data_IF_593731253267
#
_entry.id   IF_593731253267
#
_cell.length_a   1.000
_cell.length_b   1.000
_cell.length_c   1.000
_cell.angle_alpha   90.00
_cell.angle_beta   90.00
_cell.angle_gamma   90.00
#
_symmetry.space_group_name_H-M   'P 1'
#
loop_
_entity.id
_entity.type
_entity.pdbx_description
1 polymer ?
#
# COMPACT_ATOMS: atom_id res chain seq x y z
N UNK A 1 -37.33 -24.33 -34.42
CA UNK A 1 -37.69 -24.14 -32.72
C UNK A 1 -36.76 -24.19 -32.06
N UNK A 2 -36.18 -25.85 -32.17
CA UNK A 2 -35.61 -26.69 -31.30
C UNK A 2 -34.30 -25.94 -31.34
N UNK A 3 -33.04 -25.41 -32.14
CA UNK A 3 -32.12 -24.55 -32.37
C UNK A 3 -32.06 -23.82 -31.43
N UNK A 4 -33.06 -22.70 -31.46
CA UNK A 4 -33.18 -21.57 -30.72
C UNK A 4 -33.42 -21.99 -29.29
N UNK A 5 -34.00 -22.93 -28.71
CA UNK A 5 -34.10 -23.16 -27.31
C UNK A 5 -33.29 -23.96 -26.80
N UNK A 6 -32.35 -24.43 -27.26
CA UNK A 6 -30.87 -24.50 -27.01
C UNK A 6 -29.91 -23.54 -27.02
N UNK A 7 -29.87 -22.43 -27.55
CA UNK A 7 -28.94 -21.37 -27.34
C UNK A 7 -29.54 -20.85 -26.59
N UNK A 8 -30.61 -20.23 -26.25
CA UNK A 8 -31.15 -19.66 -25.29
C UNK A 8 -31.08 -20.28 -24.13
N UNK A 9 -30.73 -21.29 -24.21
CA UNK A 9 -30.78 -22.37 -22.42
C UNK A 9 -28.94 -22.14 -22.28
N UNK A 10 -28.50 -22.29 -23.13
CA UNK A 10 -26.93 -21.82 -23.06
C UNK A 10 -26.84 -20.48 -22.50
N UNK A 11 -27.27 -19.65 -23.29
CA UNK A 11 -26.95 -17.53 -23.02
C UNK A 11 -27.64 -17.69 -21.60
N UNK A 12 -28.64 -18.37 -21.15
CA UNK A 12 -29.51 -18.43 -19.50
C UNK A 12 -28.48 -18.66 -18.51
N UNK A 13 -27.58 -19.82 -19.14
CA UNK A 13 -26.77 -21.25 -17.97
C UNK A 13 -25.27 -20.05 -18.13
N UNK A 14 -24.96 -19.23 -19.42
CA UNK A 14 -23.86 -18.31 -19.03
C UNK A 14 -24.34 -17.26 -18.30
N UNK A 15 -25.09 -16.55 -18.17
CA UNK A 15 -25.33 -15.26 -17.72
C UNK A 15 -25.57 -15.82 -16.08
N UNK A 16 -26.37 -16.63 -16.50
CA UNK A 16 -26.35 -17.66 -14.64
C UNK A 16 -24.97 -17.88 -13.82
N UNK A 17 -24.14 -18.03 -14.80
CA UNK A 17 -22.31 -18.42 -13.91
C UNK A 17 -21.52 -16.83 -13.76
N UNK A 18 -22.41 -16.09 -14.96
CA UNK A 18 -21.33 -14.81 -14.91
C UNK A 18 -21.91 -13.96 -13.72
N UNK A 19 -23.37 -14.29 -13.23
CA UNK A 19 -24.22 -13.91 -12.20
C UNK A 19 -23.58 -14.83 -10.84
N UNK A 20 -23.74 -15.80 -10.40
CA UNK A 20 -22.71 -16.63 -9.18
C UNK A 20 -21.12 -16.05 -9.12
N UNK A 21 -20.39 -15.97 -10.39
CA UNK A 21 -19.08 -15.42 -10.10
C UNK A 21 -18.99 -14.22 -9.64
N UNK A 22 -19.92 -13.21 -10.36
CA UNK A 22 -19.82 -11.63 -9.64
C UNK A 22 -20.35 -11.41 -8.32
N UNK A 23 -21.61 -12.56 -7.79
CA UNK A 23 -22.02 -12.48 -6.66
C UNK A 23 -20.42 -13.31 -5.66
N UNK A 24 -19.95 -14.31 -5.62
CA UNK A 24 -18.71 -14.79 -4.88
C UNK A 24 -17.56 -13.95 -5.25
N UNK A 25 -17.24 -12.93 -6.28
CA UNK A 25 -16.63 -11.80 -5.73
C UNK A 25 -16.74 -11.02 -5.50
N UNK A 26 -17.94 -10.27 -4.89
CA UNK A 26 -18.46 -9.49 -4.50
C UNK A 26 -18.06 -9.78 -2.82
N UNK A 27 -18.94 -10.88 -2.55
CA UNK A 27 -18.97 -11.24 -0.86
C UNK A 27 -17.54 -11.73 -0.39
N UNK A 28 -16.62 -12.22 -1.34
CA UNK A 28 -14.89 -12.41 -1.18
C UNK A 28 -14.40 -11.51 -1.29
N UNK A 29 -14.96 -9.96 -1.23
CA UNK A 29 -13.85 -9.27 -2.18
C UNK A 29 -13.13 -9.18 -2.96
N UNK A 30 -13.22 -10.13 -3.89
CA UNK A 30 -11.91 -10.75 -4.99
C UNK A 30 -11.35 -11.58 -4.26
N UNK A 31 -11.02 -12.19 -2.98
CA UNK A 31 -9.50 -12.81 -2.43
C UNK A 31 -10.07 -14.29 -2.67
N UNK A 32 -8.67 -14.78 -2.91
CA UNK A 32 -8.65 -16.29 -3.47
C UNK A 32 -7.42 -16.73 -2.82
N UNK A 33 -7.31 -18.10 -2.56
CA UNK A 33 -5.91 -17.94 -1.77
C UNK A 33 -4.77 -18.05 -3.62
N UNK A 34 -5.02 -18.78 -4.61
CA UNK A 34 -4.66 -18.73 -5.81
C UNK A 34 -3.81 -17.41 -6.04
N UNK A 35 -4.58 -16.64 -5.54
CA UNK A 35 -4.33 -14.92 -6.16
C UNK A 35 -3.13 -14.41 -5.26
N UNK A 36 -2.64 -15.03 -3.78
CA UNK A 36 -1.45 -14.22 -3.19
C UNK A 36 -0.19 -15.38 -3.02
N UNK A 37 -0.71 -16.81 -3.95
CA UNK A 37 0.12 -17.55 -3.74
C UNK A 37 1.50 -17.51 -4.88
N UNK A 38 2.50 -17.89 -4.48
CA UNK A 38 3.88 -17.00 -5.84
C UNK A 38 4.81 -18.62 -5.87
N UNK A 39 4.76 -18.68 -6.94
CA UNK A 39 5.87 -19.57 -7.32
C UNK A 39 7.07 -19.03 -8.84
N UNK A 40 7.64 -17.71 -8.10
CA UNK A 40 9.10 -17.27 -8.00
C UNK A 40 9.92 -17.61 -7.92
N UNK A 41 11.31 -17.82 -8.67
CA UNK A 41 12.74 -17.92 -8.06
C UNK A 41 13.40 -17.01 -7.44
N UNK A 42 14.02 -17.33 -6.31
CA UNK A 42 14.55 -16.22 -5.42
C UNK A 42 15.22 -15.37 -6.24
N UNK A 43 15.32 -13.65 -5.40
CA UNK A 43 15.65 -12.68 -6.50
C UNK A 43 16.31 -11.66 -5.73
N UNK A 44 17.79 -11.98 -5.71
CA UNK A 44 18.83 -10.87 -4.85
C UNK A 44 18.66 -9.55 -5.11
N UNK A 45 17.77 -8.57 -5.99
CA UNK A 45 17.68 -7.48 -5.99
C UNK A 45 16.59 -7.10 -4.62
N UNK A 46 15.71 -7.83 -4.48
CA UNK A 46 14.91 -7.91 -3.35
C UNK A 46 15.17 -8.74 -1.56
N UNK A 47 16.51 -8.59 -1.64
CA UNK A 47 16.56 -9.11 -0.52
C UNK A 47 16.66 -7.86 0.38
N UNK A 48 16.19 -8.44 1.73
CA UNK A 48 15.93 -7.39 2.81
C UNK A 48 17.15 -7.65 3.77
N UNK A 49 17.19 -6.68 4.32
CA UNK A 49 18.31 -6.94 5.57
C UNK A 49 18.03 -7.51 6.12
N UNK A 50 18.80 -8.45 7.15
CA UNK A 50 18.78 -8.82 8.38
C UNK A 50 17.99 -8.27 9.47
N UNK A 51 17.47 -8.54 9.90
CA UNK A 51 16.73 -7.42 11.14
C UNK A 51 17.63 -8.13 12.36
N UNK A 52 18.26 -7.10 13.37
CA UNK A 52 18.18 -7.42 14.97
C UNK A 52 17.42 -8.47 15.57
N UNK A 53 18.02 -9.51 15.59
CA UNK A 53 17.19 -10.99 16.27
C UNK A 53 16.42 -10.54 17.15
N UNK A 54 16.22 -9.68 18.31
CA UNK A 54 15.50 -9.45 19.25
C UNK A 54 14.13 -8.94 18.39
N UNK A 55 14.05 -7.92 17.57
CA UNK A 55 12.67 -7.36 16.27
C UNK A 55 12.76 -8.59 15.95
N UNK A 56 13.74 -9.17 15.05
CA UNK A 56 13.03 -10.34 14.45
C UNK A 56 12.29 -11.55 14.69
N UNK A 57 12.61 -12.10 16.32
CA UNK A 57 11.87 -12.65 17.01
C UNK A 57 10.22 -11.75 17.46
N UNK A 58 10.48 -10.91 18.22
CA UNK A 58 9.07 -9.95 18.04
C UNK A 58 8.15 -10.10 17.10
N UNK A 59 8.73 -9.55 15.85
CA UNK A 59 7.59 -9.66 14.80
C UNK A 59 7.47 -11.02 14.25
N UNK A 60 8.25 -12.15 14.41
CA UNK A 60 7.85 -13.16 14.03
C UNK A 60 6.53 -13.99 15.25
N UNK A 61 7.03 -13.49 16.35
CA UNK A 61 5.99 -13.65 17.80
C UNK A 61 4.01 -13.05 17.09
N UNK A 62 4.22 -11.82 16.64
CA UNK A 62 2.94 -11.29 16.43
C UNK A 62 2.21 -12.20 15.04
N UNK A 63 3.13 -12.78 14.40
CA UNK A 63 2.36 -14.38 13.55
C UNK A 63 1.55 -15.30 14.17
N UNK A 64 1.68 -15.34 15.42
CA UNK A 64 1.40 -16.19 16.41
C UNK A 64 -0.23 -16.53 16.95
N UNK A 65 -0.77 -15.35 16.06
CA UNK A 65 -2.51 -15.50 15.97
C UNK A 65 -3.05 -15.25 14.69
N UNK A 66 -4.46 -15.52 15.20
CA UNK A 66 -4.92 -15.75 13.62
C UNK A 66 -5.26 -14.04 12.83
N UNK A 67 -5.41 -14.51 11.66
CA UNK A 67 -5.88 -12.80 10.90
C UNK A 67 -6.86 -12.79 10.55
N UNK A 68 -7.53 -11.73 10.09
CA UNK A 68 -8.98 -11.60 9.67
C UNK A 68 -9.43 -10.74 8.85
N UNK A 69 -9.67 -10.73 7.47
CA UNK A 69 -9.71 -10.02 6.32
C UNK A 69 -10.16 -8.35 7.04
N UNK A 70 -9.66 -7.67 6.41
CA UNK A 70 -9.85 -6.47 6.74
C UNK A 70 -10.39 -5.52 5.22
N UNK A 71 -9.16 -6.03 4.27
CA UNK A 71 -9.77 -4.94 2.96
C UNK A 71 -8.96 -5.30 1.60
N UNK A 72 -8.95 -4.73 0.72
CA UNK A 72 -8.84 -5.47 -0.59
C UNK A 72 -8.56 -4.36 -1.44
N UNK A 73 -7.09 -3.91 -1.33
CA UNK A 73 -6.57 -2.49 -1.73
C UNK A 73 -6.27 -2.94 -3.31
N UNK A 74 -5.42 -2.37 -3.93
CA UNK A 74 -4.78 -2.56 -5.32
C UNK A 74 -4.25 -3.46 -5.72
N UNK A 75 -2.82 -3.37 -4.85
CA UNK A 75 -2.09 -4.39 -4.76
C UNK A 75 -1.99 -5.49 -4.06
N UNK A 76 -2.70 -5.36 -2.63
CA UNK A 76 -2.64 -6.16 -1.65
C UNK A 76 -4.03 -6.52 -1.31
N UNK A 77 -4.15 -8.15 -0.53
CA UNK A 77 -5.36 -8.16 0.53
C UNK A 77 -4.63 -8.17 2.20
N UNK A 78 -5.28 -6.90 3.01
CA UNK A 78 -4.94 -6.68 4.49
C UNK A 78 -6.03 -7.69 5.08
N UNK A 79 -5.08 -8.31 6.17
CA UNK A 79 -5.45 -9.18 7.23
C UNK A 79 -5.55 -8.26 8.72
N UNK A 80 -6.39 -8.30 9.27
CA UNK A 80 -5.92 -7.69 11.05
C UNK A 80 -5.76 -8.73 12.06
N UNK A 81 -4.84 -8.44 12.74
CA UNK A 81 -4.79 -9.45 13.77
C UNK A 81 -6.10 -9.37 14.64
N UNK A 82 -5.83 -10.93 15.68
CA UNK A 82 -6.97 -11.07 16.37
C UNK A 82 -7.02 -9.95 17.65
N UNK A 83 -5.66 -9.58 17.89
CA UNK A 83 -5.63 -8.49 19.04
C UNK A 83 -5.55 -7.05 18.43
N UNK A 84 -6.14 -6.93 16.87
CA UNK A 84 -6.18 -5.50 16.37
C UNK A 84 -4.97 -4.69 16.27
N UNK A 85 -3.47 -5.26 17.04
CA UNK A 85 -2.56 -4.21 16.29
C UNK A 85 -1.79 -4.26 15.31
N UNK A 86 -1.69 -5.44 14.48
CA UNK A 86 -0.91 -5.61 13.03
C UNK A 86 -2.01 -5.84 12.22
N UNK A 87 -1.24 -5.31 11.12
CA UNK A 87 -1.93 -5.76 9.63
C UNK A 87 -0.88 -6.46 9.11
N UNK A 88 -1.42 -7.54 8.22
CA UNK A 88 -0.74 -8.47 7.57
C UNK A 88 -1.24 -8.22 6.21
N UNK A 89 -0.45 -7.95 5.15
CA UNK A 89 -0.49 -7.93 3.99
C UNK A 89 -0.25 -8.49 2.82
N UNK A 90 -1.07 -9.27 2.25
CA UNK A 90 -0.28 -10.26 0.94
C UNK A 90 -0.44 -10.08 -0.26
N UNK A 91 0.36 -9.65 -1.10
CA UNK A 91 0.45 -9.27 -2.70
C UNK A 91 -1.17 -10.21 -3.67
N UNK A 92 -1.35 -9.20 -4.49
CA UNK A 92 -2.18 -9.82 -5.48
C UNK A 92 -1.34 -10.34 -6.40
N UNK A 93 -0.43 -11.69 -6.08
CA UNK A 93 0.26 -11.91 -7.11
C UNK A 93 -0.10 -12.29 -8.54
N UNK A 94 -1.30 -12.81 -8.82
CA UNK A 94 -1.89 -12.52 -10.20
C UNK A 94 -1.57 -11.51 -10.89
N UNK A 95 -1.40 -10.49 -10.58
CA UNK A 95 -1.22 -9.31 -11.46
C UNK A 95 -0.10 -9.28 -11.62
N UNK A 96 1.35 -9.79 -11.32
CA UNK A 96 2.49 -9.44 -11.25
C UNK A 96 3.45 -10.63 -11.77
N UNK A 97 3.31 -12.25 -11.30
CA UNK A 97 3.78 -13.25 -11.75
C UNK A 97 3.33 -13.32 -13.19
N UNK A 98 4.31 -14.16 -13.74
CA UNK A 98 4.46 -14.50 -14.86
C UNK A 98 3.57 -15.26 -15.60
N UNK A 99 3.66 -15.74 -16.68
CA UNK A 99 1.91 -16.90 -17.39
C UNK A 99 2.54 -17.83 -17.84
N UNK A 100 2.92 -18.82 -17.54
CA UNK A 100 3.98 -19.71 -17.82
C UNK A 100 3.62 -20.08 -19.30
N UNK A 101 2.38 -21.11 -19.55
CA UNK A 101 2.14 -20.73 -21.44
C UNK A 101 2.16 -19.67 -21.91
N UNK A 102 2.29 -18.82 -21.71
CA UNK A 102 2.09 -17.29 -22.19
C UNK A 102 3.54 -17.47 -23.23
N UNK A 103 5.00 -17.40 -22.02
CA UNK A 103 5.84 -17.96 -22.69
C UNK A 103 6.43 -19.00 -23.49
N UNK A 104 5.26 -19.67 -23.53
CA UNK A 104 5.82 -20.97 -24.44
C UNK A 104 5.19 -21.82 -25.48
N UNK A 105 3.64 -20.64 -26.01
CA UNK A 105 3.17 -20.87 -27.15
C UNK A 105 3.96 -20.55 -28.14
N UNK A 106 4.19 -20.61 -29.53
CA UNK A 106 4.49 -20.10 -30.51
C UNK A 106 3.46 -19.47 -31.33
N UNK A 107 3.57 -17.96 -31.37
CA UNK A 107 3.00 -17.21 -31.90
C UNK A 107 3.40 -16.48 -33.18
N UNK A 108 2.16 -15.98 -33.72
CA UNK A 108 2.93 -15.02 -35.07
C UNK A 108 3.57 -14.02 -34.79
N UNK A 109 4.66 -13.40 -35.51
CA UNK A 109 4.69 -12.14 -35.32
C UNK A 109 4.15 -11.40 -34.91
N UNK A 110 2.95 -11.04 -35.54
CA UNK A 110 1.96 -9.58 -35.46
C UNK A 110 1.45 -10.18 -34.08
N UNK A 111 1.78 -10.90 -33.25
CA UNK A 111 1.17 -11.28 -32.21
C UNK A 111 2.18 -11.23 -31.10
N UNK A 112 3.14 -11.50 -30.95
CA UNK A 112 4.65 -11.61 -30.01
C UNK A 112 4.73 -10.10 -29.77
N UNK A 113 4.46 -9.41 -30.13
CA UNK A 113 4.80 -7.78 -29.75
C UNK A 113 3.73 -7.68 -28.44
N UNK A 114 1.98 -8.23 -29.03
CA UNK A 114 1.64 -7.83 -27.67
C UNK A 114 1.60 -8.85 -26.32
N UNK A 115 2.35 -9.61 -26.63
CA UNK A 115 3.01 -10.87 -25.80
C UNK A 115 3.56 -10.36 -24.85
N UNK A 116 4.73 -9.75 -25.42
CA UNK A 116 6.42 -9.15 -24.73
C UNK A 116 5.68 -7.66 -23.77
N UNK A 117 4.49 -7.09 -24.53
CA UNK A 117 4.32 -6.09 -23.66
C UNK A 117 3.73 -6.65 -22.15
N UNK A 118 3.08 -7.85 -22.00
CA UNK A 118 1.91 -8.03 -21.40
C UNK A 118 3.10 -8.87 -20.03
N UNK A 119 4.17 -9.42 -20.44
CA UNK A 119 5.15 -10.25 -19.61
C UNK A 119 5.87 -8.95 -18.99
N UNK A 120 6.52 -8.04 -20.02
CA UNK A 120 7.13 -6.67 -19.70
C UNK A 120 6.53 -6.08 -18.42
N UNK A 121 5.47 -5.36 -18.81
CA UNK A 121 3.97 -5.09 -17.49
C UNK A 121 3.94 -5.75 -16.25
N UNK A 122 3.64 -7.06 -16.26
CA UNK A 122 3.84 -7.99 -15.01
C UNK A 122 5.28 -7.67 -14.36
N UNK A 123 6.45 -7.73 -15.18
CA UNK A 123 7.95 -7.77 -14.49
C UNK A 123 7.94 -6.19 -13.96
N UNK A 124 7.58 -5.26 -14.70
CA UNK A 124 7.77 -3.74 -14.45
C UNK A 124 7.00 -3.97 -13.26
N UNK A 125 5.83 -4.08 -12.80
CA UNK A 125 4.90 -4.11 -12.18
C UNK A 125 5.61 -4.77 -10.69
N UNK A 126 5.89 -6.35 -10.17
CA UNK A 126 6.64 -6.67 -9.67
C UNK A 126 8.07 -6.14 -8.72
N UNK A 127 8.66 -5.70 -10.17
CA UNK A 127 9.64 -4.79 -9.80
C UNK A 127 9.93 -3.86 -8.71
N UNK A 128 8.62 -2.79 -9.18
CA UNK A 128 8.43 -1.50 -8.96
C UNK A 128 7.48 -1.85 -7.36
N UNK A 129 7.15 -2.64 -7.27
CA UNK A 129 5.96 -3.07 -5.97
C UNK A 129 6.80 -3.68 -5.03
N UNK A 130 7.75 -4.04 -5.53
CA UNK A 130 8.58 -4.72 -4.31
C UNK A 130 10.05 -3.94 -3.82
N UNK A 131 10.83 -3.21 -4.81
CA UNK A 131 11.55 -2.10 -4.60
C UNK A 131 10.98 -0.77 -4.02
N UNK A 132 9.65 -0.62 -4.21
CA UNK A 132 8.93 0.21 -3.42
C UNK A 132 8.66 0.13 -1.93
N UNK A 133 8.83 -1.69 -1.53
CA UNK A 133 8.47 -2.05 -0.31
C UNK A 133 9.48 -1.84 0.75
N UNK A 134 10.91 -2.61 -0.20
CA UNK A 134 11.96 -2.85 0.11
C UNK A 134 13.04 -0.99 0.53
N UNK A 135 12.63 -0.39 -0.12
CA UNK A 135 12.49 1.40 -0.01
C UNK A 135 12.42 1.91 0.82
N UNK A 136 10.72 1.48 1.12
CA UNK A 136 9.94 1.70 2.52
C UNK A 136 10.32 1.16 3.82
N UNK A 137 11.03 0.11 4.21
CA UNK A 137 11.77 -1.47 5.47
C UNK A 137 13.36 -0.20 5.51
N UNK A 138 13.84 -0.12 4.67
CA UNK A 138 14.97 0.32 4.51
C UNK A 138 14.84 1.81 5.00
N UNK A 139 14.40 2.96 4.54
CA UNK A 139 14.50 3.85 4.76
C UNK A 139 13.32 4.86 5.55
N UNK A 140 12.28 4.06 5.32
CA UNK A 140 10.97 4.94 6.05
C UNK A 140 10.45 3.92 7.28
N UNK A 141 10.83 2.92 7.92
CA UNK A 141 10.03 2.45 8.44
C UNK A 141 9.35 2.18 9.29
N UNK A 142 10.04 3.81 10.67
CA UNK A 142 9.00 4.31 10.96
C UNK A 142 7.91 5.23 10.68
N UNK A 143 8.02 5.50 9.74
CA UNK A 143 7.08 6.72 9.26
C UNK A 143 5.99 5.84 8.49
N UNK A 144 6.59 4.59 8.09
CA UNK A 144 5.13 3.78 7.50
C UNK A 144 4.89 2.18 8.80
N UNK A 145 5.48 2.64 10.06
CA UNK A 145 5.12 1.57 10.93
C UNK A 145 5.53 0.17 10.48
N UNK A 146 6.64 0.19 9.75
CA UNK A 146 7.07 -1.26 9.38
C UNK A 146 7.55 -2.15 10.27
N UNK A 147 7.06 -3.44 10.33
CA UNK A 147 7.44 -4.46 11.16
C UNK A 147 8.32 -5.61 10.96
N UNK A 148 7.69 -6.09 9.61
CA UNK A 148 8.15 -7.28 9.02
C UNK A 148 7.86 -7.05 7.34
N UNK A 149 9.68 -7.26 6.84
CA UNK A 149 9.08 -7.59 5.04
C UNK A 149 9.69 -8.38 4.29
N UNK A 150 8.73 -9.74 4.39
CA UNK A 150 8.94 -10.87 2.92
C UNK A 150 8.51 -10.77 1.48
N UNK A 151 9.63 -10.69 0.96
CA UNK A 151 9.08 -10.40 -0.32
C UNK A 151 10.16 -11.16 -1.25
N UNK A 152 10.91 -12.32 -0.47
CA UNK A 152 11.64 -13.45 -1.36
C UNK A 152 10.92 -14.69 -0.82
N UNK A 153 10.99 -15.62 -1.43
CA UNK A 153 10.81 -17.26 -0.49
C UNK A 153 12.17 -17.34 0.12
N UNK A 154 11.74 -18.00 1.19
CA UNK A 154 12.74 -18.58 2.38
C UNK A 154 12.54 -19.85 3.02
N UNK A 155 13.35 -20.57 4.17
CA UNK A 155 13.03 -21.42 4.54
C UNK A 155 13.19 -21.76 5.53
N UNK A 156 13.88 -20.74 6.25
CA UNK A 156 14.18 -20.70 7.67
C UNK A 156 12.93 -20.23 8.51
N UNK A 157 11.95 -19.09 8.11
CA UNK A 157 11.18 -18.43 8.65
C UNK A 157 10.44 -19.79 9.88
N UNK A 158 10.19 -20.81 8.63
CA UNK A 158 9.09 -22.41 9.53
C UNK A 158 8.04 -21.55 10.16
N UNK A 159 7.25 -20.51 9.66
CA UNK A 159 6.29 -20.00 10.23
C UNK A 159 4.64 -20.37 9.50
N UNK A 160 3.59 -20.61 10.17
CA UNK A 160 2.69 -20.94 9.67
C UNK A 160 1.50 -19.98 10.12
N UNK A 161 0.62 -19.30 9.48
CA UNK A 161 -0.49 -17.99 10.19
C UNK A 161 -1.82 -18.51 9.35
N UNK A 162 -2.47 -18.72 10.27
CA UNK A 162 -4.42 -18.53 10.28
C UNK A 162 -4.49 -17.41 9.97
N UNK A 163 -5.34 -17.41 8.41
CA UNK A 163 -5.74 -16.34 8.27
C UNK A 163 -7.35 -16.56 7.48
N UNK A 164 -8.48 -15.82 8.01
CA UNK A 164 -9.71 -15.71 7.39
C UNK A 164 -10.21 -14.90 6.38
N UNK A 165 -11.13 -15.61 5.59
CA UNK A 165 -11.02 -14.29 4.76
C UNK A 165 -12.61 -14.09 5.06
N UNK A 166 -12.90 -12.93 4.04
CA UNK A 166 -14.55 -11.86 4.23
C UNK A 166 -15.36 -12.88 4.57
N UNK A 167 -15.92 -14.33 4.02
CA UNK A 167 -16.71 -14.94 4.50
C UNK A 167 -16.37 -15.85 5.74
N UNK A 168 -15.25 -15.58 6.22
CA UNK A 168 -15.19 -16.86 7.20
C UNK A 168 -14.44 -18.36 7.13
N UNK A 169 -14.21 -18.25 5.88
CA UNK A 169 -13.52 -19.40 5.70
C UNK A 169 -11.62 -19.43 6.35
N UNK A 170 -11.16 -20.30 6.54
CA UNK A 170 -9.93 -20.44 7.10
C UNK A 170 -9.23 -20.95 6.43
N UNK A 171 -8.01 -20.26 6.45
CA UNK A 171 -6.72 -20.77 5.32
C UNK A 171 -5.88 -20.96 6.16
N UNK A 172 -5.01 -22.06 5.74
CA UNK A 172 -3.23 -21.99 6.66
C UNK A 172 -2.50 -21.67 5.84
N UNK A 173 -1.21 -20.39 5.59
CA UNK A 173 -0.45 -20.32 4.87
C UNK A 173 0.93 -20.71 5.58
N UNK A 174 1.53 -20.73 4.61
CA UNK A 174 3.48 -21.24 4.80
C UNK A 174 3.96 -20.09 4.57
N UNK A 175 4.37 -18.86 5.50
CA UNK A 175 4.78 -17.73 5.41
C UNK A 175 6.06 -17.73 4.43
N UNK A 176 6.92 -19.04 4.07
CA UNK A 176 8.26 -18.93 3.82
C UNK A 176 8.15 -18.68 2.31
N UNK A 177 6.59 -19.51 1.84
CA UNK A 177 6.17 -19.51 0.21
C UNK A 177 5.06 -18.29 -0.35
N UNK A 178 4.95 -16.94 0.44
CA UNK A 178 3.87 -16.01 0.05
C UNK A 178 4.57 -14.91 0.43
N UNK A 179 4.81 -13.82 -0.64
CA UNK A 179 5.35 -12.80 -0.04
C UNK A 179 4.50 -11.54 0.37
N UNK A 180 4.65 -11.17 1.69
CA UNK A 180 3.77 -10.10 2.69
C UNK A 180 4.62 -8.90 3.67
N UNK A 181 3.89 -8.70 3.96
CA UNK A 181 4.35 -7.33 5.02
C UNK A 181 3.42 -7.11 5.79
N UNK A 182 4.08 -6.81 7.11
CA UNK A 182 3.37 -6.61 8.06
C UNK A 182 3.55 -5.32 9.10
N UNK A 183 2.84 -4.69 9.13
CA UNK A 183 2.81 -3.15 9.62
C UNK A 183 1.68 -2.80 11.47
N UNK A 184 2.14 -2.21 11.80
CA UNK A 184 1.07 -1.62 12.94
C UNK A 184 -0.18 -1.20 12.56
N UNK A 185 -1.10 -1.58 13.03
CA UNK A 185 -2.13 -1.18 12.88
C UNK A 185 -2.36 0.61 13.12
N UNK A 186 -3.30 1.46 12.52
CA UNK A 186 -3.36 2.96 12.55
C UNK A 186 -4.46 3.27 12.08
N UNK A 187 -5.18 4.26 12.37
CA UNK A 187 -6.37 4.96 12.71
C UNK A 187 -6.11 5.41 10.91
N UNK A 188 -7.10 5.50 9.92
CA UNK A 188 -7.07 6.23 8.91
C UNK A 188 -7.22 7.89 9.05
N UNK A 189 -6.30 8.65 8.42
CA UNK A 189 -6.61 10.19 8.87
C UNK A 189 -7.75 10.67 8.38
N UNK A 190 -8.83 10.67 7.84
CA UNK A 190 -9.87 11.41 8.02
C UNK A 190 -11.00 10.70 8.55
N UNK A 191 -10.77 9.36 8.94
CA UNK A 191 -11.46 8.81 10.30
C UNK A 191 -11.09 9.33 11.76
N UNK A 192 -9.57 10.09 12.10
CA UNK A 192 -9.06 10.39 12.95
C UNK A 192 -9.29 11.62 12.83
N UNK A 193 -9.53 12.41 12.23
CA UNK A 193 -10.26 14.00 11.74
C UNK A 193 -11.39 13.82 12.47
N UNK A 194 -12.41 12.94 11.73
CA UNK A 194 -13.65 13.09 12.07
C UNK A 194 -13.63 12.94 13.40
N UNK A 195 -12.88 11.96 14.37
CA UNK A 195 -13.23 11.47 16.02
C UNK A 195 -12.76 12.97 16.22
N UNK A 196 -11.91 13.61 16.22
CA UNK A 196 -11.15 15.03 17.01
C UNK A 196 -12.31 15.63 16.90
N UNK A 197 -13.01 15.90 15.91
CA UNK A 197 -13.92 17.34 15.15
C UNK A 197 -15.17 17.01 15.75
N UNK A 198 -15.62 15.67 16.13
CA UNK A 198 -16.66 15.73 17.15
C UNK A 198 -16.98 16.47 18.50
N UNK A 199 -15.11 16.47 19.06
CA UNK A 199 -15.38 17.00 19.96
C UNK A 199 -15.03 18.79 20.18
N UNK A 200 -15.06 19.09 18.61
CA UNK A 200 -14.55 20.84 18.14
C UNK A 200 -13.03 20.86 18.68
N UNK A 201 -12.49 19.76 19.13
CA UNK A 201 -10.96 20.00 19.44
C UNK A 201 -9.99 20.29 17.96
N UNK A 202 -10.13 21.60 17.72
CA UNK A 202 -9.59 22.54 16.71
C UNK A 202 -7.86 22.23 17.26
N UNK A 203 -6.81 22.56 18.31
CA UNK A 203 -5.95 22.38 18.82
C UNK A 203 -5.19 21.24 18.53
N UNK A 204 -5.80 19.65 18.78
CA UNK A 204 -5.45 18.58 18.64
C UNK A 204 -5.57 18.46 17.17
N UNK A 205 -6.61 19.05 16.38
CA UNK A 205 -6.60 18.30 14.95
C UNK A 205 -5.52 19.20 14.35
N UNK A 206 -5.01 20.52 14.88
CA UNK A 206 -3.78 21.06 13.89
C UNK A 206 -2.59 20.46 14.14
N UNK A 207 -2.25 19.69 15.20
CA UNK A 207 -1.51 19.05 15.90
C UNK A 207 -1.33 17.71 14.94
N UNK A 208 -2.49 17.18 14.52
CA UNK A 208 -2.29 16.20 14.01
C UNK A 208 -2.04 16.50 12.30
N UNK A 209 -2.27 17.94 11.94
CA UNK A 209 -2.06 18.48 10.54
C UNK A 209 -0.73 18.80 10.78
N UNK A 210 -0.13 18.81 11.32
CA UNK A 210 1.47 19.18 11.75
C UNK A 210 2.73 18.11 11.63
N UNK A 211 1.81 16.81 12.41
CA UNK A 211 2.29 16.21 11.67
C UNK A 211 2.13 15.15 10.80
N UNK A 212 1.10 15.39 10.15
CA UNK A 212 1.17 14.79 8.91
C UNK A 212 2.17 15.77 7.86
N UNK A 213 2.24 16.83 7.84
CA UNK A 213 3.12 17.97 7.15
C UNK A 213 4.47 17.40 7.39
N UNK A 214 4.88 17.00 8.48
CA UNK A 214 6.20 16.83 8.86
C UNK A 214 6.48 15.45 8.28
N UNK A 215 5.80 14.68 8.13
CA UNK A 215 5.72 13.43 7.43
C UNK A 215 6.28 13.43 6.10
N UNK A 216 5.52 14.20 4.93
CA UNK A 216 5.72 15.23 3.94
C UNK A 216 7.65 15.32 3.75
N UNK A 217 7.58 16.55 4.56
CA UNK A 217 8.81 17.03 4.75
C UNK A 217 10.06 15.53 5.12
N UNK A 218 9.84 14.76 6.11
CA UNK A 218 11.09 14.28 6.52
C UNK A 218 10.95 13.03 4.77
N UNK A 219 10.06 12.82 4.67
CA UNK A 219 9.75 11.87 2.98
C UNK A 219 10.98 12.63 1.70
N UNK A 220 10.39 13.97 1.61
CA UNK A 220 11.60 14.81 0.98
C UNK A 220 12.95 15.07 1.50
N UNK A 221 12.97 14.91 2.33
CA UNK A 221 14.48 15.21 3.08
C UNK A 221 15.39 13.58 2.43
N UNK A 222 14.76 12.94 2.86
CA UNK A 222 15.31 11.53 2.43
C UNK A 222 15.38 11.71 0.93
N UNK A 223 14.65 12.10 0.15
CA UNK A 223 14.97 11.63 -1.63
C UNK A 223 13.39 10.44 -2.06
N UNK A 224 13.05 10.36 -1.11
CA UNK A 224 11.47 9.66 -1.77
C UNK A 224 10.75 10.13 -2.03
N UNK A 225 9.78 9.75 -3.38
CA UNK A 225 8.76 9.92 -4.11
C UNK A 225 7.68 9.53 -3.80
N UNK A 226 6.79 9.49 -3.21
CA UNK A 226 5.14 8.60 -2.89
C UNK A 226 4.47 9.17 -4.70
N UNK A 227 4.41 7.88 -5.31
CA UNK A 227 3.33 8.42 -6.47
C UNK A 227 1.90 8.29 -6.41
N UNK A 228 1.70 7.85 -4.96
CA UNK A 228 -0.02 7.99 -4.98
C UNK A 228 -0.21 8.33 -3.43
N UNK A 229 0.57 9.39 -3.25
CA UNK A 229 0.23 10.66 -1.71
C UNK A 229 -1.23 11.03 -1.20
N UNK A 230 -2.32 10.35 -1.28
CA UNK A 230 -3.64 10.66 -1.07
C UNK A 230 -3.97 10.33 0.09
N UNK A 231 -4.13 11.32 0.77
CA UNK A 231 -3.81 11.39 2.41
C UNK A 231 -5.74 10.47 2.90
N UNK A 232 -6.30 10.65 2.19
CA UNK A 232 -7.42 10.06 2.69
C UNK A 232 -7.31 8.67 2.83
N UNK A 233 -6.99 7.89 1.94
CA UNK A 233 -6.48 6.40 1.61
C UNK A 233 -5.16 5.58 1.87
N UNK A 234 -4.24 6.79 1.87
CA UNK A 234 -3.19 6.09 2.02
C UNK A 234 -2.12 6.68 3.13
N UNK A 235 -2.71 7.13 4.05
CA UNK A 235 -1.91 7.84 5.30
C UNK A 235 -2.91 7.72 6.52
N UNK A 236 -2.72 7.56 7.60
CA UNK A 236 -3.56 7.11 9.40
C UNK A 236 -2.63 7.75 10.41
N UNK A 237 -2.69 7.35 11.22
CA UNK A 237 -1.69 7.72 12.80
C UNK A 237 -2.11 6.83 13.66
N UNK A 238 -0.40 6.73 14.24
CA UNK A 238 -0.13 5.86 15.40
C UNK A 238 -0.01 6.56 16.40
N UNK A 239 -1.30 6.90 17.52
CA UNK A 239 -1.00 7.94 18.57
C UNK A 239 -1.01 9.17 17.91
N UNK A 240 -0.23 10.06 17.81
CA UNK A 240 -0.06 11.10 17.33
C UNK A 240 0.53 11.27 15.56
N UNK A 241 1.47 10.02 15.80
CA UNK A 241 2.66 10.25 14.41
C UNK A 241 1.60 9.83 13.15
N UNK A 242 1.77 10.91 12.08
CA UNK A 242 1.16 10.89 11.24
C UNK A 242 1.91 9.14 10.02
N UNK A 243 1.77 8.06 9.76
CA UNK A 243 2.08 7.02 9.03
C UNK A 243 1.54 6.89 7.40
N UNK A 244 2.33 6.47 6.61
CA UNK A 244 1.92 6.23 5.55
C UNK A 244 2.17 4.24 5.44
N UNK A 245 0.71 4.35 4.38
CA UNK A 245 -0.14 2.94 5.08
C UNK A 245 0.00 2.50 3.54
N UNK A 246 0.34 2.81 2.67
CA UNK A 246 0.98 2.22 1.00
C UNK A 246 1.85 2.10 1.22
N UNK A 247 2.52 1.10 0.82
CA UNK A 247 3.96 0.95 0.76
C UNK A 247 4.58 0.20 -0.70
N UNK A 248 3.16 0.43 -1.92
CA UNK A 248 3.56 0.22 -3.03
C UNK A 248 4.45 1.02 -3.92
N UNK A 249 4.21 2.28 -3.70
CA UNK A 249 4.19 3.53 -4.31
C UNK A 249 5.29 4.48 -4.47
N UNK A 250 6.26 4.35 -3.34
CA UNK A 250 7.76 4.67 -3.16
C UNK A 250 8.70 4.40 -4.34
N UNK A 251 9.78 5.52 -4.00
CA UNK A 251 10.41 5.91 -5.75
C UNK A 251 11.81 6.66 -5.26
N UNK A 252 13.07 6.43 -5.29
CA UNK A 252 14.10 7.09 -4.72
C UNK A 252 14.09 8.62 -6.08
N UNK A 253 14.32 9.57 -5.87
CA UNK A 253 14.56 10.74 -6.42
C UNK A 253 15.28 11.58 -5.50
N UNK A 254 16.62 11.43 -6.00
CA UNK A 254 17.47 12.47 -5.32
C UNK A 254 17.65 14.14 -5.31
N UNK A 255 16.67 14.48 -6.25
CA UNK A 255 16.26 15.83 -6.70
C UNK A 255 15.37 16.47 -5.49
N UNK A 256 14.51 15.84 -5.10
CA UNK A 256 13.60 15.89 -4.03
C UNK A 256 14.14 16.25 -2.70
N UNK A 257 15.56 16.12 -2.29
CA UNK A 257 16.31 16.91 -1.35
C UNK A 257 16.07 18.38 -1.46
N UNK A 258 16.52 18.63 -2.40
CA UNK A 258 16.33 20.27 -3.07
C UNK A 258 14.89 21.02 -2.17
N UNK A 259 15.61 21.78 -1.74
CA UNK A 259 14.12 23.11 -1.56
C UNK A 259 13.30 23.01 -2.46
N UNK A 260 14.18 23.76 -3.35
CA UNK A 260 13.40 24.21 -4.50
C UNK A 260 12.30 23.12 -5.10
N UNK A 261 12.86 21.79 -5.20
CA UNK A 261 12.00 21.01 -5.99
C UNK A 261 10.85 20.08 -5.11
N UNK A 262 11.46 19.96 -3.95
CA UNK A 262 9.76 19.39 -3.43
C UNK A 262 8.86 20.63 -2.50
N UNK A 263 9.71 21.88 -2.61
CA UNK A 263 8.28 23.04 -2.38
C UNK A 263 7.17 23.07 -3.10
N UNK A 264 7.53 23.01 -4.07
CA UNK A 264 7.02 22.94 -5.72
C UNK A 264 6.27 21.48 -5.49
N UNK A 265 6.55 20.46 -5.47
CA UNK A 265 5.47 19.11 -5.25
C UNK A 265 4.93 19.21 -3.78
N UNK A 266 5.48 19.54 -2.55
CA UNK A 266 4.43 19.80 -1.34
C UNK A 266 3.24 20.61 -1.97
N UNK A 267 3.40 21.82 -2.37
CA UNK A 267 2.00 22.38 -2.77
C UNK A 267 1.01 21.68 -3.64
N UNK A 268 1.34 21.41 -4.11
CA UNK A 268 0.47 19.60 -5.27
C UNK A 268 0.14 18.76 -4.51
N UNK A 269 1.11 18.35 -3.79
CA UNK A 269 0.38 16.68 -3.42
C UNK A 269 -0.59 16.96 -1.60
N UNK A 270 -0.72 17.84 -1.30
CA UNK A 270 -1.37 18.54 -0.06
C UNK A 270 -2.82 19.28 -0.74
N UNK A 271 -2.99 19.44 -2.24
CA UNK A 271 -4.22 20.21 -2.51
C UNK A 271 -4.91 19.40 -2.67
N UNK A 272 -5.50 17.89 -2.84
CA UNK A 272 -6.62 17.35 -2.11
C UNK A 272 -6.71 17.21 -0.55
N UNK A 273 -6.11 17.52 0.49
CA UNK A 273 -6.09 17.22 1.47
C UNK A 273 -6.89 19.12 1.85
N UNK A 274 -6.44 19.96 1.62
CA UNK A 274 -6.65 21.46 1.83
C UNK A 274 -8.01 21.27 1.27
N UNK A 275 -8.33 20.77 -0.42
CA UNK A 275 -9.59 20.78 -0.84
C UNK A 275 -10.78 19.92 0.21
N UNK A 276 -10.32 19.09 0.87
CA UNK A 276 -11.26 18.24 1.93
C UNK A 276 -11.12 18.75 3.36
N UNK A 277 -10.55 19.82 3.59
CA UNK A 277 -10.12 20.64 4.91
C UNK A 277 -11.32 21.61 4.65
N UNK A 278 -10.95 22.29 3.93
CA UNK A 278 -12.11 23.83 3.10
C UNK A 278 -13.49 23.19 3.10
N UNK A 279 -13.67 22.07 2.91
CA UNK A 279 -14.99 21.61 2.53
C UNK A 279 -15.60 21.64 3.99
N UNK A 280 -15.02 20.30 4.48
CA UNK A 280 -14.95 19.50 6.06
C UNK A 280 -15.20 20.31 7.34
N UNK A 281 -13.94 21.00 7.22
CA UNK A 281 -13.17 21.66 8.51
C UNK A 281 -12.88 22.71 8.43
N UNK A 282 -13.96 24.17 7.82
CA UNK A 282 -13.31 25.05 7.41
C UNK A 282 -12.70 26.18 8.28
N UNK A 283 -12.62 25.65 9.64
CA UNK A 283 -11.69 26.49 10.93
C UNK A 283 -10.29 25.92 11.12
N UNK A 284 -10.16 24.78 10.38
CA UNK A 284 -8.86 24.36 10.25
C UNK A 284 -7.83 24.98 8.97
N UNK A 285 -8.81 25.74 8.29
CA UNK A 285 -8.35 26.18 6.86
C UNK A 285 -7.26 27.23 6.82
N UNK A 286 -7.36 28.08 7.71
CA UNK A 286 -6.28 29.18 8.32
C UNK A 286 -5.09 28.85 8.14
N UNK A 287 -4.65 27.56 10.04
CA UNK A 287 -3.47 27.40 10.19
C UNK A 287 -3.38 26.16 9.20
N UNK A 288 -3.44 25.74 8.26
CA UNK A 288 -3.26 24.82 7.48
C UNK A 288 -2.36 25.35 6.20
N UNK A 289 -2.95 26.18 5.76
CA UNK A 289 -2.69 27.49 5.03
C UNK A 289 -1.53 27.98 5.19
N UNK A 290 -1.57 28.23 6.47
CA UNK A 290 -0.37 29.10 7.28
C UNK A 290 1.14 27.99 7.23
N UNK A 291 0.78 26.59 7.84
CA UNK A 291 1.96 25.74 7.95
C UNK A 291 2.61 25.85 6.16
N UNK A 292 1.58 25.35 5.08
CA UNK A 292 1.80 25.14 3.83
C UNK A 292 2.74 26.45 3.35
N UNK A 293 2.36 27.67 3.66
CA UNK A 293 3.24 28.41 3.68
C UNK A 293 4.65 28.79 4.38
N UNK A 294 4.71 28.54 5.47
CA UNK A 294 5.99 28.73 6.20
C UNK A 294 6.78 27.69 5.47
N UNK A 295 6.39 26.17 5.11
CA UNK A 295 6.68 25.43 4.50
C UNK A 295 8.24 25.71 3.25
N UNK A 296 6.98 26.04 2.24
CA UNK A 296 6.83 26.74 0.90
C UNK A 296 7.51 27.74 0.75
N UNK A 297 7.34 28.78 1.41
CA UNK A 297 8.26 30.13 0.99
C UNK A 297 9.52 30.13 1.23
N UNK A 298 10.19 30.87 -0.04
CA UNK A 298 11.51 30.92 0.40
C UNK A 298 12.14 32.09 1.54
N UNK A 299 12.77 31.54 2.56
CA UNK A 299 13.30 32.60 3.34
C UNK A 299 14.54 33.47 2.26
N UNK A 300 13.69 34.64 2.10
CA UNK A 300 14.89 35.26 1.76
C UNK A 300 16.42 35.46 2.37
N UNK A 301 17.32 34.61 2.48
CA UNK A 301 18.57 35.04 3.26
C UNK A 301 18.96 36.14 3.13
N UNK A 302 18.32 37.43 4.33
CA UNK A 302 19.04 38.38 4.73
C UNK A 302 20.52 38.12 4.33
N UNK A 303 21.31 38.49 3.33
CA UNK A 303 23.23 38.96 3.22
C UNK A 303 22.90 40.02 3.91
N UNK A 304 23.48 39.80 5.33
CA UNK A 304 23.99 41.47 5.70
C UNK A 304 25.20 40.99 5.65
N UNK A 305 25.38 42.23 4.23
CA UNK A 305 26.74 42.80 4.19
C UNK A 305 27.13 43.45 4.87
N UNK A 306 28.28 42.92 6.01
CA UNK A 306 28.71 44.20 7.57
C UNK A 306 29.80 44.47 6.12
N UNK A 307 29.64 45.88 5.65
CA UNK A 307 30.64 46.81 5.27
C UNK A 307 31.51 46.99 6.79
#
# INVERSE_FOLDING_TARGET
MMKYKKILLTLLFIAGFIGVERFCHKKTHGFMLGKILWDCPHDTRFEIPILPTEQEIEAVHLLDQPYYFLNSGGQSYAFISKDGQTVLKFFKMHHMREIPWLSKVPLPAILDNGRKRIVDFRENKLRKIFTSCKLAFEEMRNETAFLYCHINKTSHLNKKVVIYDNIGIRHILDLDTVPFVMQKKVDLAFQKFHEIMKDNDVAKAQAYIDTLLQYFLARYKKGIHDNDAIVERNFGFLGTQAIGIDLSCYSKVEALKDPVVYKQRFSKETENFRRWIKKTYPVLLPFLELRIQSITSFEQEKTHSTT
#
